data_IF_196921692704
#
_entry.id   IF_196921692704
#
_cell.length_a   1.000
_cell.length_b   1.000
_cell.length_c   1.000
_cell.angle_alpha   90.00
_cell.angle_beta   90.00
_cell.angle_gamma   90.00
#
_symmetry.space_group_name_H-M   'P 1'
#
loop_
_entity.id
_entity.type
_entity.pdbx_description
1 polymer ?
#
# COMPACT_ATOMS: atom_id res chain seq x y z
N UNK A 1 23.33 -15.10 26.27
CA UNK A 1 22.34 -14.93 25.32
C UNK A 1 21.33 -14.30 24.64
N UNK A 2 20.85 -13.59 23.97
CA UNK A 2 20.11 -12.94 23.74
C UNK A 2 19.18 -13.76 22.45
N UNK A 3 17.91 -14.35 22.76
CA UNK A 3 17.14 -14.68 22.33
C UNK A 3 16.29 -13.95 21.39
N UNK A 4 17.29 -14.18 19.90
CA UNK A 4 16.36 -13.21 19.00
C UNK A 4 14.86 -13.54 19.00
N UNK A 5 14.29 -12.42 19.09
CA UNK A 5 13.05 -12.83 18.34
C UNK A 5 12.56 -13.51 17.45
N UNK A 6 11.91 -14.80 17.79
CA UNK A 6 11.32 -15.17 16.80
C UNK A 6 10.69 -14.52 16.06
N UNK A 7 11.69 -14.71 13.95
CA UNK A 7 11.50 -13.60 13.45
C UNK A 7 9.67 -13.77 12.85
N UNK A 8 9.51 -12.77 12.75
CA UNK A 8 8.42 -12.35 11.89
C UNK A 8 8.24 -13.03 10.51
N UNK A 9 6.84 -13.74 10.40
CA UNK A 9 7.59 -14.19 8.92
C UNK A 9 6.83 -13.62 7.70
N UNK A 10 6.69 -14.03 6.64
CA UNK A 10 6.62 -12.65 5.26
C UNK A 10 4.92 -12.25 5.57
N UNK A 11 4.05 -13.39 5.81
CA UNK A 11 2.85 -12.99 5.67
C UNK A 11 2.14 -12.22 6.98
N UNK A 12 2.97 -12.31 8.31
CA UNK A 12 2.74 -11.58 9.34
C UNK A 12 3.02 -9.95 8.75
N UNK A 13 4.22 -9.92 8.17
CA UNK A 13 4.93 -8.96 7.94
C UNK A 13 3.93 -7.58 6.69
N UNK A 14 3.86 -8.36 6.19
CA UNK A 14 2.56 -7.88 5.09
C UNK A 14 1.35 -7.85 5.57
N UNK A 15 0.95 -8.38 6.52
CA UNK A 15 -0.84 -8.28 7.14
C UNK A 15 -0.27 -7.21 8.25
N UNK A 16 0.75 -7.03 8.36
CA UNK A 16 0.33 -5.73 9.25
C UNK A 16 0.52 -4.38 8.81
N UNK A 17 1.54 -4.25 7.20
CA UNK A 17 1.43 -3.17 6.85
C UNK A 17 -0.23 -2.73 6.42
N UNK A 18 -0.40 -4.30 5.77
CA UNK A 18 -2.14 -4.10 4.79
C UNK A 18 -2.81 -3.14 5.98
N UNK A 19 -3.07 -4.02 7.75
CA UNK A 19 -3.94 -2.98 8.45
C UNK A 19 -3.30 -1.79 8.75
N UNK A 20 -1.84 -1.29 8.60
CA UNK A 20 -1.59 0.13 8.45
C UNK A 20 -1.87 0.77 7.61
N UNK A 21 -2.13 0.62 6.45
CA UNK A 21 -2.59 1.33 5.22
C UNK A 21 -4.15 1.13 5.28
N UNK A 22 -5.39 0.10 5.92
CA UNK A 22 -6.24 -0.04 6.10
C UNK A 22 -6.90 1.20 6.95
N UNK A 23 -6.06 1.36 7.95
CA UNK A 23 -6.42 2.62 9.31
C UNK A 23 -5.89 4.09 8.48
N UNK A 24 -4.78 4.05 7.84
CA UNK A 24 -5.00 5.63 6.92
C UNK A 24 -6.11 5.79 5.84
N UNK A 25 -6.23 4.65 5.04
CA UNK A 25 -7.59 4.63 4.09
C UNK A 25 -8.98 5.51 4.86
N UNK A 26 -9.25 5.01 5.95
CA UNK A 26 -10.77 5.00 7.02
C UNK A 26 -10.33 6.76 7.08
N UNK A 27 -9.00 7.28 7.32
CA UNK A 27 -9.18 8.20 7.59
C UNK A 27 -9.41 9.28 6.37
N UNK A 28 -8.93 8.58 5.31
CA UNK A 28 -9.00 9.52 4.22
C UNK A 28 -9.73 9.44 3.87
N UNK A 29 -11.28 8.13 3.35
CA UNK A 29 -11.88 8.41 3.28
C UNK A 29 -13.09 9.38 4.50
N UNK A 30 -12.81 9.60 5.36
CA UNK A 30 -13.39 10.74 6.07
C UNK A 30 -12.94 11.77 5.59
N UNK A 31 -11.90 12.17 5.38
CA UNK A 31 -11.40 13.51 5.37
C UNK A 31 -11.76 13.86 3.72
N UNK A 32 -11.55 13.07 2.94
CA UNK A 32 -12.45 13.46 1.46
C UNK A 32 -13.84 13.76 1.71
N UNK A 33 -14.82 12.97 2.30
CA UNK A 33 -16.24 13.83 2.34
C UNK A 33 -15.89 14.78 3.36
N UNK A 34 -15.42 15.67 3.89
CA UNK A 34 -14.99 16.20 4.78
C UNK A 34 -15.05 17.47 4.04
N UNK A 35 -13.67 17.84 3.02
CA UNK A 35 -13.28 18.14 1.76
C UNK A 35 -14.48 18.71 0.82
N UNK A 36 -15.58 17.87 0.88
CA UNK A 36 -16.77 18.49 -0.31
C UNK A 36 -17.55 19.35 0.69
N UNK A 37 -17.39 19.30 2.14
CA UNK A 37 -18.41 20.19 2.88
C UNK A 37 -17.56 21.56 3.00
N UNK A 38 -18.26 22.28 1.94
CA UNK A 38 -18.24 23.84 1.21
C UNK A 38 -18.39 24.95 2.63
N UNK A 39 -17.60 24.78 3.22
CA UNK A 39 -17.18 25.24 4.50
C UNK A 39 -15.81 26.20 4.65
N UNK A 40 -16.13 27.27 4.87
CA UNK A 40 -14.90 28.41 5.57
C UNK A 40 -13.51 27.27 6.18
N UNK A 41 -12.33 27.42 6.16
CA UNK A 41 -11.41 26.83 6.86
C UNK A 41 -11.49 25.32 7.12
N UNK A 42 -11.99 24.58 6.06
CA UNK A 42 -12.53 23.01 5.80
C UNK A 42 -11.62 22.85 5.43
N UNK A 43 -10.92 23.13 4.13
CA UNK A 43 -10.04 23.16 3.04
C UNK A 43 -8.77 22.99 3.38
N UNK A 44 -8.07 24.04 3.91
CA UNK A 44 -6.81 23.79 4.57
C UNK A 44 -6.28 22.90 5.22
N UNK A 45 -7.14 22.48 6.21
CA UNK A 45 -6.72 21.13 7.41
C UNK A 45 -7.03 19.96 6.42
N UNK A 46 -8.14 19.93 6.02
CA UNK A 46 -8.83 18.52 5.02
C UNK A 46 -7.06 18.48 4.29
N UNK A 47 -6.69 19.25 3.46
CA UNK A 47 -5.79 19.18 2.49
C UNK A 47 -4.50 18.62 3.45
N UNK A 48 -4.01 19.11 4.23
CA UNK A 48 -2.74 18.49 5.32
C UNK A 48 -3.15 17.25 5.49
N UNK A 49 -4.49 17.01 6.14
CA UNK A 49 -4.56 15.73 6.24
C UNK A 49 -4.41 14.52 5.63
N UNK A 50 -4.68 15.03 4.69
CA UNK A 50 -4.82 13.91 3.05
C UNK A 50 -3.40 14.16 2.23
N UNK A 51 -2.23 15.29 2.52
CA UNK A 51 -1.31 14.95 2.44
C UNK A 51 -0.51 14.27 2.93
N UNK A 52 -0.87 14.45 5.05
CA UNK A 52 -0.28 13.34 5.19
C UNK A 52 -0.39 11.62 4.71
N UNK A 53 -1.94 11.66 4.48
CA UNK A 53 -2.08 10.23 4.05
C UNK A 53 -1.16 9.76 2.71
N UNK A 54 -0.91 10.70 1.81
CA UNK A 54 -0.08 10.87 0.60
C UNK A 54 1.19 10.71 0.86
N UNK A 55 1.82 11.19 1.87
CA UNK A 55 3.53 11.10 1.83
C UNK A 55 3.83 9.62 2.55
N UNK A 56 2.51 9.00 3.75
CA UNK A 56 2.60 8.04 4.32
C UNK A 56 2.45 6.70 2.37
N UNK A 57 1.58 6.91 2.28
CA UNK A 57 1.12 5.79 0.80
C UNK A 57 2.36 5.76 0.08
N UNK A 58 3.17 6.70 0.11
CA UNK A 58 4.27 7.29 -1.76
C UNK A 58 5.45 6.41 -0.52
N UNK A 59 5.16 6.20 0.67
CA UNK A 59 6.65 5.55 1.57
C UNK A 59 6.60 4.37 1.74
N UNK A 60 5.36 3.87 1.88
CA UNK A 60 4.75 2.14 2.51
C UNK A 60 4.51 1.22 1.81
N UNK A 61 3.46 1.55 0.58
CA UNK A 61 2.73 1.08 -0.54
C UNK A 61 4.17 0.70 -1.83
N UNK A 62 5.24 1.76 -1.82
CA UNK A 62 5.95 1.50 -2.73
C UNK A 62 6.74 -0.11 -2.32
N UNK A 63 6.92 0.51 -0.86
CA UNK A 63 8.17 -1.02 -0.63
C UNK A 63 7.70 -1.83 -0.07
N UNK A 64 6.30 -2.19 -0.11
CA UNK A 64 5.07 -2.77 0.43
C UNK A 64 5.00 -3.84 -1.11
N UNK A 65 4.93 -3.08 -1.97
CA UNK A 65 4.78 -3.90 -3.70
C UNK A 65 6.19 -4.52 -4.30
N UNK A 66 7.14 -3.91 -3.68
CA UNK A 66 8.37 -4.28 -3.94
C UNK A 66 9.01 -5.94 -3.07
N UNK A 67 8.49 -5.72 -2.08
CA UNK A 67 8.48 -7.11 -1.34
C UNK A 67 8.20 -7.72 -1.73
N UNK A 68 6.49 -7.63 -2.23
CA UNK A 68 5.82 -8.72 -3.23
C UNK A 68 6.62 -9.15 -4.49
N UNK A 69 6.79 -7.91 -5.45
CA UNK A 69 7.17 -8.29 -6.67
C UNK A 69 8.44 -9.14 -6.80
N UNK A 70 9.36 -8.24 -5.73
CA UNK A 70 11.17 -8.81 -6.05
C UNK A 70 11.41 -10.16 -5.14
N UNK A 71 10.68 -10.39 -4.02
CA UNK A 71 10.97 -11.53 -3.13
C UNK A 71 9.67 -12.26 -3.22
N UNK A 72 8.69 -11.99 -2.70
CA UNK A 72 7.20 -13.01 -2.55
C UNK A 72 6.92 -13.93 -3.82
N UNK A 73 6.45 -13.19 -4.79
CA UNK A 73 6.20 -13.68 -6.09
C UNK A 73 7.01 -14.33 -6.50
N UNK A 74 8.26 -13.85 -7.03
CA UNK A 74 9.19 -14.92 -7.14
C UNK A 74 9.49 -16.59 -6.66
N UNK A 75 9.21 -16.07 -5.13
CA UNK A 75 9.28 -17.80 -4.62
C UNK A 75 7.95 -18.29 -4.46
N UNK A 76 6.83 -17.69 -4.71
CA UNK A 76 5.62 -18.70 -4.95
C UNK A 76 5.82 -19.38 -6.38
N UNK A 77 6.15 -18.15 -7.35
CA UNK A 77 6.25 -18.68 -8.63
C UNK A 77 7.13 -20.13 -9.13
N UNK A 78 7.89 -20.41 -8.46
CA UNK A 78 8.52 -21.68 -8.22
C UNK A 78 8.14 -22.37 -8.02
N UNK A 79 6.72 -22.76 -7.31
CA UNK A 79 5.97 -23.71 -6.95
C UNK A 79 4.81 -24.04 -7.85
N UNK A 80 4.45 -22.70 -8.43
CA UNK A 80 3.23 -22.50 -9.08
C UNK A 80 3.18 -22.97 -10.79
N UNK A 81 4.91 -23.38 -11.39
CA UNK A 81 4.92 -23.47 -12.74
C UNK A 81 4.21 -22.40 -13.95
N UNK A 82 3.71 -23.14 -14.99
CA UNK A 82 3.05 -22.18 -15.84
C UNK A 82 1.22 -21.85 -15.31
N UNK A 83 0.71 -22.10 -13.97
CA UNK A 83 -0.06 -21.65 -13.67
C UNK A 83 -0.10 -20.18 -12.56
N UNK A 84 0.90 -19.22 -12.97
CA UNK A 84 1.66 -18.26 -12.50
C UNK A 84 0.24 -16.67 -12.72
N UNK A 85 -0.79 -17.25 -13.32
CA UNK A 85 -2.04 -15.94 -13.71
C UNK A 85 -2.35 -15.30 -12.36
N UNK A 86 -2.76 -15.70 -10.98
CA UNK A 86 -3.17 -14.97 -10.17
C UNK A 86 -2.11 -14.02 -9.96
N UNK A 87 -0.57 -14.21 -9.97
CA UNK A 87 0.52 -12.98 -9.93
C UNK A 87 0.46 -11.96 -11.33
N UNK A 88 0.30 -12.43 -12.04
CA UNK A 88 0.14 -11.29 -13.21
C UNK A 88 -1.27 -10.68 -13.16
N UNK A 89 -2.16 -11.19 -12.74
CA UNK A 89 -3.33 -9.66 -12.13
C UNK A 89 -2.70 -8.71 -11.09
N UNK A 90 -2.10 -9.55 -10.06
CA UNK A 90 -1.72 -8.48 -9.05
C UNK A 90 -0.85 -7.12 -9.68
N UNK A 91 0.10 -8.05 -10.35
CA UNK A 91 1.15 -7.10 -10.90
C UNK A 91 0.41 -6.46 -11.81
N UNK A 92 -0.87 -6.16 -12.65
CA UNK A 92 -1.49 -5.40 -12.87
C UNK A 92 -2.42 -4.15 -12.29
N UNK A 93 -2.97 -5.13 -10.89
CA UNK A 93 -3.20 -4.02 -10.02
C UNK A 93 -2.43 -3.24 -9.32
N UNK A 94 -0.64 -3.65 -9.35
CA UNK A 94 0.13 -2.85 -8.60
C UNK A 94 0.52 -1.46 -9.57
N UNK A 95 0.32 -1.79 -10.60
CA UNK A 95 0.74 -0.82 -11.45
C UNK A 95 -0.18 0.52 -11.30
N UNK A 96 -1.82 0.02 -11.83
CA UNK A 96 -2.77 1.10 -11.11
C UNK A 96 -2.62 1.50 -10.19
N UNK A 97 -2.32 0.55 -9.06
CA UNK A 97 -2.39 1.37 -7.89
C UNK A 97 -1.08 2.81 -7.90
N UNK A 98 0.15 2.13 -8.34
CA UNK A 98 1.04 3.23 -8.66
C UNK A 98 0.42 4.69 -9.74
N UNK A 99 -0.55 4.44 -10.07
CA UNK A 99 -1.27 5.37 -11.42
C UNK A 99 -1.89 5.92 -10.25
N UNK A 100 -2.67 5.31 -9.87
CA UNK A 100 -4.05 6.28 -9.00
C UNK A 100 -3.20 7.04 -7.89
N UNK A 101 -2.10 6.89 -7.08
CA UNK A 101 -1.33 7.36 -6.40
C UNK A 101 -0.91 8.62 -6.62
N UNK A 102 -0.19 8.60 -8.15
CA UNK A 102 0.33 9.68 -8.48
C UNK A 102 -0.90 10.54 -9.25
N UNK A 103 -2.00 10.03 -9.65
CA UNK A 103 -3.10 11.06 -9.83
C UNK A 103 -3.48 11.73 -8.68
N UNK A 104 -3.83 10.77 -8.31
CA UNK A 104 -3.98 11.38 -6.26
C UNK A 104 -3.54 12.32 -6.24
N UNK A 105 -2.10 12.13 -5.83
CA UNK A 105 -0.72 13.15 -5.72
C UNK A 105 -1.05 14.64 -6.51
N UNK A 106 -1.47 14.61 -7.95
CA UNK A 106 -1.34 15.45 -8.90
C UNK A 106 -2.82 16.53 -8.04
N UNK A 107 -3.67 15.83 -8.59
CA UNK A 107 -4.30 16.81 -8.25
C UNK A 107 -4.75 17.89 -6.78
N UNK A 108 -4.01 16.73 -5.64
CA UNK A 108 -4.11 17.19 -4.36
C UNK A 108 -2.57 18.83 -4.57
N UNK A 109 -1.58 18.78 -5.39
CA UNK A 109 -0.69 19.73 -5.92
C UNK A 109 -1.68 20.45 -6.68
N UNK A 110 -2.26 20.25 -7.31
CA UNK A 110 -3.57 21.40 -8.29
C UNK A 110 -4.23 22.29 -7.27
N UNK A 111 -4.78 21.06 -6.22
CA UNK A 111 -5.66 22.12 -5.13
C UNK A 111 -5.48 23.22 -4.12
N UNK A 112 -4.04 22.32 -4.14
CA UNK A 112 -3.19 23.02 -2.97
C UNK A 112 -2.41 24.56 -3.40
N UNK A 113 -2.34 24.23 -4.69
CA UNK A 113 -1.48 25.75 -5.37
C UNK A 113 -2.37 26.93 -5.31
N UNK A 114 -3.94 26.70 -6.06
CA UNK A 114 -4.91 27.45 -6.36
C UNK A 114 -6.26 26.98 -5.67
N UNK A 115 -6.47 26.83 -4.24
CA UNK A 115 -8.10 26.59 -3.99
C UNK A 115 -8.91 27.28 -4.72
N UNK A 116 -8.92 28.61 -5.24
CA UNK A 116 -10.02 29.45 -4.92
C UNK A 116 -10.43 28.92 -6.52
N UNK A 117 -9.69 28.89 -7.80
CA UNK A 117 -9.68 28.20 -9.02
C UNK A 117 -9.94 26.55 -9.14
N UNK A 118 -9.49 25.43 -8.42
CA UNK A 118 -9.64 24.27 -8.09
C UNK A 118 -10.79 23.73 -7.95
N UNK A 119 -11.31 22.35 -8.04
CA UNK A 119 -12.33 21.72 -7.50
C UNK A 119 -12.20 21.02 -6.40
N UNK A 120 -12.36 20.76 -5.47
CA UNK A 120 -12.16 19.75 -4.40
C UNK A 120 -12.95 18.68 -5.02
N UNK A 121 -13.85 18.40 -6.07
CA UNK A 121 -14.39 17.41 -6.78
C UNK A 121 -13.16 16.25 -7.34
N UNK A 122 -12.59 16.63 -7.62
CA UNK A 122 -11.40 15.97 -8.88
C UNK A 122 -10.50 15.27 -7.92
N UNK A 123 -9.93 15.75 -6.44
CA UNK A 123 -8.93 15.19 -5.42
C UNK A 123 -10.58 14.43 -4.80
N UNK A 124 -11.38 14.88 -4.48
CA UNK A 124 -12.62 13.74 -3.86
C UNK A 124 -12.27 12.40 -4.87
N UNK A 125 -12.75 12.76 -5.88
CA UNK A 125 -13.23 11.27 -7.65
C UNK A 125 -11.43 10.54 -7.33
N UNK A 126 -10.82 11.14 -7.46
CA UNK A 126 -9.41 10.25 -7.34
C UNK A 126 -8.99 9.40 -6.35
N UNK A 127 -9.20 10.14 -5.24
CA UNK A 127 -8.95 9.78 -3.52
C UNK A 127 -9.80 8.60 -3.28
N UNK A 128 -11.52 8.75 -3.93
CA UNK A 128 -12.10 7.87 -3.12
C UNK A 128 -11.71 6.36 -4.27
N UNK A 129 -11.40 6.54 -5.48
CA UNK A 129 -11.28 5.43 -6.00
C UNK A 129 -10.01 4.87 -5.78
N UNK A 130 -8.95 5.54 -5.97
CA UNK A 130 -7.61 4.77 -5.05
C UNK A 130 -7.77 4.27 -3.41
N UNK A 131 -8.87 4.26 -2.50
CA UNK A 131 -9.40 4.01 -1.60
C UNK A 131 -10.12 2.21 -2.01
N UNK A 132 -10.75 2.77 -3.07
CA UNK A 132 -11.71 1.13 -3.31
C UNK A 132 -10.66 0.65 -3.98
N UNK A 133 -9.59 1.05 -4.71
CA UNK A 133 -8.56 -0.03 -5.70
C UNK A 133 -7.43 -0.80 -4.49
N UNK A 134 -7.04 0.30 -3.51
CA UNK A 134 -6.32 -0.88 -2.29
C UNK A 134 -7.09 -1.67 -1.34
N UNK A 135 -8.23 -1.29 -1.11
CA UNK A 135 -9.06 -2.23 -0.49
C UNK A 135 -9.63 -3.41 -1.53
N UNK A 136 -10.04 -3.10 -2.52
CA UNK A 136 -10.10 -4.57 -3.28
C UNK A 136 -8.66 -5.33 -3.62
N UNK A 137 -7.99 -4.18 -3.64
CA UNK A 137 -6.06 -5.48 -3.81
C UNK A 137 -6.17 -6.44 -2.63
N UNK A 138 -5.75 -5.26 -1.22
CA UNK A 138 -5.63 -5.96 -0.28
C UNK A 138 -6.33 -7.07 0.01
N UNK A 139 -8.08 -7.17 -0.07
CA UNK A 139 -8.68 -8.29 0.72
C UNK A 139 -8.45 -9.04 -0.49
N UNK A 140 -8.00 -9.44 -1.78
CA UNK A 140 -7.75 -10.63 -2.67
C UNK A 140 -6.38 -11.17 -2.39
N UNK A 141 -5.62 -10.18 -1.80
CA UNK A 141 -4.55 -10.73 -1.42
C UNK A 141 -4.76 -11.44 0.05
N UNK A 142 -5.26 -10.87 1.11
CA UNK A 142 -5.32 -11.64 2.35
C UNK A 142 -6.35 -12.96 2.58
N UNK A 143 -6.89 -13.05 1.37
CA UNK A 143 -8.20 -14.01 1.41
C UNK A 143 -8.01 -15.12 0.69
N UNK A 144 -7.11 -14.53 -0.62
CA UNK A 144 -7.12 -15.58 -1.52
C UNK A 144 -5.36 -16.03 -1.55
N UNK A 145 -4.71 -14.97 -1.88
CA UNK A 145 -2.90 -15.07 -2.10
C UNK A 145 -2.31 -15.76 -0.82
N UNK A 146 -2.74 -15.41 0.53
CA UNK A 146 -1.88 -15.27 1.33
C UNK A 146 -2.08 -16.71 2.04
N UNK A 147 -3.48 -17.54 1.58
CA UNK A 147 -3.50 -19.14 1.84
C UNK A 147 -2.96 -19.94 1.01
N UNK A 148 -2.62 -19.28 -0.39
CA UNK A 148 -2.22 -20.35 -1.14
C UNK A 148 -0.94 -19.97 -0.94
N UNK A 149 0.10 -18.63 -0.02
CA UNK A 149 1.24 -18.79 -0.27
C UNK A 149 1.89 -19.85 0.88
N UNK A 150 0.76 -19.35 2.15
CA UNK A 150 0.88 -20.75 3.26
C UNK A 150 0.92 -21.69 3.04
N UNK A 151 0.04 -22.46 1.53
CA UNK A 151 0.21 -23.52 1.62
C UNK A 151 1.43 -24.43 0.64
N UNK A 152 2.21 -23.37 -0.28
CA UNK A 152 3.03 -24.08 -0.61
C UNK A 152 4.40 -23.32 -0.22
N UNK A 153 4.35 -22.56 0.58
CA UNK A 153 5.67 -22.01 1.44
C UNK A 153 5.53 -22.88 3.07
N UNK A 154 6.05 -23.09 2.70
CA UNK A 154 6.36 -23.67 4.86
C UNK A 154 6.85 -23.03 5.28
N UNK A 155 6.42 -22.86 6.71
CA UNK A 155 7.10 -22.07 7.98
C UNK A 155 8.18 -21.42 7.89
N UNK A 156 9.40 -22.40 7.94
CA UNK A 156 11.12 -22.04 7.44
C UNK A 156 11.12 -21.20 6.48
N UNK A 157 10.29 -21.31 4.92
CA UNK A 157 10.75 -20.55 4.08
C UNK A 157 10.16 -18.96 4.58
N UNK A 158 8.84 -19.08 5.22
CA UNK A 158 8.54 -17.73 5.50
C UNK A 158 8.98 -16.84 6.24
N UNK A 159 9.87 -17.71 7.34
CA UNK A 159 10.53 -16.69 7.99
C UNK A 159 11.82 -15.89 7.36
N UNK A 160 12.47 -17.03 6.32
CA UNK A 160 13.42 -16.82 5.86
C UNK A 160 12.87 -15.48 4.73
N UNK A 161 12.06 -15.47 4.21
CA UNK A 161 11.76 -14.32 3.17
C UNK A 161 10.97 -13.14 4.08
N UNK A 162 10.78 -13.41 5.57
CA UNK A 162 10.33 -12.60 6.31
C UNK A 162 11.48 -11.92 6.80
N UNK A 163 12.49 -12.40 6.79
CA UNK A 163 13.81 -11.58 7.21
C UNK A 163 14.32 -10.40 6.27
N UNK A 164 14.11 -11.13 4.71
CA UNK A 164 14.71 -10.71 3.46
C UNK A 164 13.90 -8.98 3.69
N UNK A 165 12.26 -9.64 3.70
CA UNK A 165 11.53 -7.89 3.24
C UNK A 165 11.96 -7.06 3.83
N UNK A 166 12.50 -7.46 5.69
CA UNK A 166 12.65 -6.17 6.73
C UNK A 166 14.15 -5.59 5.95
N UNK A 167 15.13 -6.39 5.82
CA UNK A 167 16.02 -6.20 4.87
C UNK A 167 16.32 -4.94 3.76
N UNK A 168 14.94 -5.17 2.91
CA UNK A 168 14.80 -4.39 1.89
C UNK A 168 14.06 -2.75 2.45
N UNK A 169 13.31 -3.02 3.55
CA UNK A 169 12.77 -1.89 4.45
C UNK A 169 13.71 -0.71 4.78
N UNK A 170 15.32 -1.57 5.51
CA UNK A 170 15.96 -0.93 6.02
C UNK A 170 16.85 -0.49 4.57
N UNK A 171 16.99 -0.97 3.45
CA UNK A 171 17.44 -0.61 2.28
C UNK A 171 17.31 0.67 1.77
N UNK A 172 15.48 0.94 1.78
CA UNK A 172 14.70 2.11 1.83
C UNK A 172 14.77 3.44 2.37
N UNK A 173 15.23 3.33 3.90
CA UNK A 173 15.09 3.99 5.03
C UNK A 173 16.15 4.18 5.11
N UNK A 174 17.70 3.96 4.94
CA UNK A 174 19.00 4.66 4.81
C UNK A 174 19.52 5.05 5.99
N UNK A 175 19.67 3.78 6.98
CA UNK A 175 20.97 2.94 7.77
C UNK A 175 21.69 2.02 6.71
N UNK A 176 23.46 1.71 7.00
CA UNK A 176 24.11 2.64 6.01
C UNK A 176 24.12 1.17 5.11
N UNK A 177 24.41 1.80 3.38
CA UNK A 177 25.22 0.89 2.27
C UNK A 177 25.38 1.72 1.83
#
# INVERSE_FOLDING_TARGET
MEEKSPGVDALEELTEEHQAVLSRLNTLQWTLLRLLKDQPGVVPEALNEIKAVVEFLEAELWIHLRKEEEILFPALSAYLGQEGWPIEVLLLEHQALRRGLRAFSSELGILGADPESASPVEVFEVGYDLCGLLRHHIAKEDTCLFPMVASHLGSTRLLAIGVEMRAMAWEADGRPG
#
